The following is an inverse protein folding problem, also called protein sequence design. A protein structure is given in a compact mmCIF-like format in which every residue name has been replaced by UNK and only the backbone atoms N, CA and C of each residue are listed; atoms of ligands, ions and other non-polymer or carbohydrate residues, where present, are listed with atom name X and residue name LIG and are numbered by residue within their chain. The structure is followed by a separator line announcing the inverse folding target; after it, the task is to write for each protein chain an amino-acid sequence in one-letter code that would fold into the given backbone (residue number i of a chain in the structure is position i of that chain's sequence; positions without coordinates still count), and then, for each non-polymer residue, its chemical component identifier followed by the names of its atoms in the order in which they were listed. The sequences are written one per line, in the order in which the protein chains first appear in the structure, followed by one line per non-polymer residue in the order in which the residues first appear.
data_IF_146606660174
#
_entry.id   IF_146606660174
#
_cell.length_a   1.000
_cell.length_b   1.000
_cell.length_c   1.000
_cell.angle_alpha   90.00
_cell.angle_beta   90.00
_cell.angle_gamma   90.00
#
_symmetry.space_group_name_H-M   'P 1'
#
loop_
_entity.id
_entity.type
_entity.pdbx_description
1 polymer ?
#
# COMPACT_ATOMS: atom_id res chain seq x y z
N UNK A 1 -19.27 10.83 12.73
CA UNK A 1 -18.60 9.88 12.04
C UNK A 1 -20.03 9.65 10.95
N UNK A 2 -19.58 9.52 9.90
CA UNK A 2 -21.03 9.74 8.63
C UNK A 2 -21.65 8.64 8.53
N UNK A 3 -23.04 8.63 8.45
CA UNK A 3 -23.95 7.92 8.75
C UNK A 3 -23.45 6.56 7.59
N UNK A 4 -23.16 6.14 6.57
CA UNK A 4 -22.70 5.16 5.88
C UNK A 4 -21.58 4.31 6.61
N UNK A 5 -20.79 5.11 7.28
CA UNK A 5 -19.41 4.39 8.38
C UNK A 5 -19.99 3.60 9.70
N UNK A 6 -21.67 4.22 10.10
CA UNK A 6 -21.45 4.01 11.33
C UNK A 6 -22.91 2.70 10.52
N UNK A 7 -23.50 2.63 9.41
CA UNK A 7 -24.15 1.70 9.13
C UNK A 7 -23.03 0.58 8.78
N UNK A 8 -22.15 0.53 8.35
CA UNK A 8 -21.31 -0.33 7.90
C UNK A 8 -20.39 -0.93 9.16
N UNK A 9 -20.22 -0.65 10.33
CA UNK A 9 -20.13 -0.95 11.86
C UNK A 9 -20.85 -1.59 12.54
N UNK A 10 -22.68 -1.09 12.29
CA UNK A 10 -23.36 -2.16 12.39
C UNK A 10 -23.75 -2.96 12.14
N UNK A 11 -23.56 -2.73 10.58
CA UNK A 11 -24.04 -4.26 9.82
C UNK A 11 -22.80 -5.34 9.91
N UNK A 12 -21.44 -4.67 9.94
CA UNK A 12 -20.26 -5.56 10.79
C UNK A 12 -20.63 -6.06 11.87
N UNK A 13 -20.43 -5.53 13.18
CA UNK A 13 -21.00 -6.11 14.64
C UNK A 13 -22.22 -7.03 14.26
N UNK A 14 -22.92 -6.87 13.98
CA UNK A 14 -24.25 -7.69 13.54
C UNK A 14 -23.92 -8.89 12.78
N UNK A 15 -22.97 -9.09 11.72
CA UNK A 15 -22.32 -10.30 11.33
C UNK A 15 -21.84 -11.14 12.27
N UNK A 16 -21.13 -10.25 13.42
CA UNK A 16 -19.77 -10.97 14.28
C UNK A 16 -20.85 -11.66 15.30
N UNK A 17 -22.17 -11.19 15.65
CA UNK A 17 -23.09 -11.77 16.44
C UNK A 17 -23.57 -12.91 15.72
N UNK A 18 -24.00 -12.72 14.79
CA UNK A 18 -25.02 -13.97 13.79
C UNK A 18 -24.57 -14.32 13.87
N UNK A 19 -23.13 -15.01 13.45
CA UNK A 19 -22.05 -15.85 12.85
C UNK A 19 -20.95 -16.22 13.69
N UNK A 20 -21.43 -15.84 15.29
CA UNK A 20 -19.95 -15.82 16.21
C UNK A 20 -18.54 -16.98 15.59
N UNK A 21 -19.15 -18.07 15.44
CA UNK A 21 -18.46 -18.94 14.88
C UNK A 21 -17.55 -19.05 13.54
N UNK A 22 -18.08 -18.21 12.75
CA UNK A 22 -17.32 -17.92 11.81
C UNK A 22 -16.55 -16.75 11.59
N UNK A 23 -16.85 -15.92 12.62
CA UNK A 23 -16.12 -14.89 12.97
C UNK A 23 -14.94 -15.46 14.00
N UNK A 24 -15.23 -16.15 14.92
CA UNK A 24 -14.13 -16.72 15.94
C UNK A 24 -12.85 -17.66 15.12
N UNK A 25 -13.89 -18.56 14.24
CA UNK A 25 -12.04 -19.17 13.51
C UNK A 25 -11.62 -18.23 12.41
N UNK A 26 -12.13 -17.43 11.29
CA UNK A 26 -11.64 -15.91 10.69
C UNK A 26 -10.41 -15.67 11.62
N UNK A 27 -10.77 -15.42 12.77
CA UNK A 27 -10.00 -14.61 13.38
C UNK A 27 -9.21 -15.37 14.00
N UNK A 28 -8.97 -16.57 14.62
CA UNK A 28 -7.89 -17.24 14.82
C UNK A 28 -6.77 -17.88 13.60
N UNK A 29 -7.69 -18.40 12.76
CA UNK A 29 -6.58 -18.27 11.32
C UNK A 29 -6.03 -17.47 10.81
N UNK A 30 -6.73 -15.93 10.99
CA UNK A 30 -5.59 -14.77 10.78
C UNK A 30 -4.43 -14.64 11.82
N UNK A 31 -5.20 -15.10 13.21
CA UNK A 31 -3.94 -14.70 13.79
C UNK A 31 -2.80 -15.44 14.05
N UNK A 32 -3.06 -16.78 13.63
CA UNK A 32 -2.39 -17.92 13.61
C UNK A 32 -1.35 -17.30 12.14
N UNK A 33 -1.83 -16.99 10.95
CA UNK A 33 -0.95 -16.75 9.87
C UNK A 33 -0.22 -15.92 10.46
N UNK A 34 -0.67 -14.75 11.04
CA UNK A 34 0.29 -13.61 11.54
C UNK A 34 1.39 -14.32 12.38
N UNK A 35 1.08 -14.64 13.91
CA UNK A 35 1.67 -15.42 14.61
C UNK A 35 2.96 -16.87 13.83
N UNK A 36 2.45 -17.40 12.81
CA UNK A 36 3.23 -18.36 12.68
C UNK A 36 3.96 -18.05 11.38
N UNK A 37 3.84 -17.17 10.61
CA UNK A 37 4.09 -17.11 9.49
C UNK A 37 4.44 -15.13 9.17
N UNK A 38 3.66 -14.45 9.14
CA UNK A 38 4.43 -12.96 9.12
C UNK A 38 5.28 -12.25 10.07
N UNK A 39 4.94 -12.57 11.46
CA UNK A 39 5.98 -12.01 12.52
C UNK A 39 7.28 -12.36 12.12
N UNK A 40 7.32 -13.62 12.33
CA UNK A 40 8.84 -14.01 12.32
C UNK A 40 9.46 -13.58 11.26
N UNK A 41 8.94 -13.71 9.97
CA UNK A 41 9.19 -13.57 9.01
C UNK A 41 9.94 -11.86 8.60
N UNK A 42 8.78 -11.27 8.84
CA UNK A 42 8.32 -9.63 8.52
C UNK A 42 9.21 -9.31 9.46
N UNK A 43 9.07 -9.35 10.62
CA UNK A 43 9.57 -8.24 11.91
C UNK A 43 11.02 -8.24 11.83
N UNK A 44 11.85 -9.01 11.96
CA UNK A 44 13.68 -8.34 11.79
C UNK A 44 13.68 -7.57 10.52
N UNK A 45 12.70 -7.45 9.27
CA UNK A 45 13.30 -7.17 7.99
C UNK A 45 11.95 -5.40 8.03
N UNK A 46 11.39 -5.50 9.20
CA UNK A 46 10.79 -4.48 9.15
C UNK A 46 11.68 -3.69 10.08
N UNK A 47 12.54 -3.95 10.95
CA UNK A 47 13.48 -3.33 12.25
C UNK A 47 14.46 -2.73 11.05
N UNK A 48 14.94 -3.57 10.47
CA UNK A 48 15.72 -3.15 9.25
C UNK A 48 15.74 -2.10 8.55
N UNK A 49 14.66 -2.47 7.85
CA UNK A 49 13.67 -1.62 7.09
C UNK A 49 13.78 0.09 8.12
N UNK A 50 13.13 0.04 9.27
CA UNK A 50 13.40 1.16 9.77
C UNK A 50 14.55 1.80 10.37
N UNK A 51 15.06 1.30 10.54
CA UNK A 51 16.74 1.57 11.12
C UNK A 51 17.47 2.14 9.85
N UNK A 52 17.12 2.09 8.55
CA UNK A 52 17.57 2.37 6.92
C UNK A 52 16.86 3.58 6.87
N UNK A 53 15.76 3.92 7.29
CA UNK A 53 14.76 5.08 6.87
C UNK A 53 15.80 6.16 6.95
N UNK A 54 16.66 6.69 8.17
CA UNK A 54 17.50 7.96 7.73
C UNK A 54 18.69 7.82 6.43
N UNK A 55 19.08 6.96 6.05
CA UNK A 55 20.10 6.69 5.01
C UNK A 55 19.12 6.57 3.80
N UNK A 56 17.60 6.25 4.08
CA UNK A 56 17.38 6.23 2.15
C UNK A 56 16.49 7.73 2.12
N UNK A 57 16.09 7.80 3.12
CA UNK A 57 15.66 9.64 2.93
C UNK A 57 16.95 10.63 2.50
N UNK A 58 17.92 10.32 3.16
CA UNK A 58 19.06 11.18 2.59
C UNK A 58 19.68 11.30 0.99
N UNK A 59 19.16 10.19 0.41
CA UNK A 59 19.49 9.82 -0.66
C UNK A 59 18.66 10.58 -2.20
N UNK A 60 19.59 11.36 -2.55
CA UNK A 60 19.60 12.17 -3.85
C UNK A 60 19.91 11.33 -5.28
N UNK A 61 19.08 11.11 -5.85
CA UNK A 61 19.04 11.06 -7.34
C UNK A 61 18.06 11.37 -8.54
N UNK A 62 18.70 12.54 -9.13
CA UNK A 62 18.19 13.57 -9.57
C UNK A 62 17.90 13.23 -10.66
N UNK A 63 18.11 12.06 -11.59
CA UNK A 63 17.57 11.03 -12.84
C UNK A 63 15.95 10.81 -12.49
N UNK A 64 15.85 10.06 -10.68
CA UNK A 64 15.17 9.53 -10.56
C UNK A 64 14.23 10.77 -10.06
N UNK A 65 14.61 11.48 -9.38
CA UNK A 65 13.72 13.12 -9.48
C UNK A 65 12.84 13.62 -10.39
N UNK A 66 13.21 13.34 -11.73
CA UNK A 66 13.23 14.03 -12.96
C UNK A 66 12.48 13.27 -14.04
N UNK A 67 12.13 11.50 -13.74
CA UNK A 67 11.91 10.68 -14.11
C UNK A 67 10.11 10.45 -13.48
N UNK A 68 10.15 10.77 -12.00
CA UNK A 68 9.33 10.53 -11.51
C UNK A 68 8.17 12.36 -11.67
N UNK A 69 8.83 12.75 -11.72
CA UNK A 69 8.36 14.24 -12.22
C UNK A 69 8.08 15.21 -10.57
N UNK A 70 8.75 14.40 -9.58
CA UNK A 70 8.98 14.98 -7.96
C UNK A 70 9.95 15.62 -7.77
N UNK A 71 9.39 16.53 -6.44
CA UNK A 71 10.25 17.24 -6.11
C UNK A 71 11.55 16.89 -5.91
N UNK A 72 12.86 17.76 -6.00
CA UNK A 72 14.10 17.36 -5.83
C UNK A 72 14.45 16.88 -4.43
N UNK A 73 14.83 16.00 -3.79
CA UNK A 73 14.93 15.20 -2.64
C UNK A 73 13.66 14.62 -1.92
N UNK A 74 12.40 14.67 -2.91
CA UNK A 74 11.82 13.50 -2.85
C UNK A 74 12.19 12.15 -3.16
N UNK A 75 13.40 11.57 -3.77
CA UNK A 75 13.48 10.70 -4.34
C UNK A 75 13.23 9.60 -3.19
N UNK A 76 14.29 9.97 -2.03
CA UNK A 76 14.46 9.25 -0.72
C UNK A 76 13.22 8.51 -0.32
N UNK A 77 11.99 9.31 -0.68
CA UNK A 77 10.38 8.83 0.30
C UNK A 77 10.16 7.76 -0.78
N UNK A 78 10.18 7.84 -2.50
CA UNK A 78 10.25 6.56 -3.20
C UNK A 78 10.91 5.46 -2.83
N UNK A 79 11.68 5.58 -2.55
CA UNK A 79 12.85 4.58 -1.68
C UNK A 79 12.55 4.12 -0.42
N UNK A 80 12.34 4.80 0.05
CA UNK A 80 11.60 4.80 1.54
C UNK A 80 10.04 3.86 1.50
N UNK A 81 9.17 3.65 0.46
CA UNK A 81 8.28 2.93 -0.31
C UNK A 81 8.53 1.53 -0.83
N UNK A 82 9.51 1.95 -1.52
CA UNK A 82 10.05 0.39 -2.52
C UNK A 82 10.66 -0.63 -1.55
N UNK A 83 11.30 0.11 -0.42
CA UNK A 83 12.14 -0.28 0.76
C UNK A 83 11.52 -0.98 1.80
N UNK A 84 10.94 -0.33 2.22
CA UNK A 84 10.21 -0.10 3.76
C UNK A 84 8.85 -0.55 3.32
N UNK A 85 8.34 -0.79 2.43
CA UNK A 85 6.54 -1.43 1.57
C UNK A 85 5.49 -0.45 2.00
N UNK A 86 4.41 -1.03 2.13
CA UNK A 86 3.16 -0.07 2.01
C UNK A 86 3.22 1.08 2.95
N UNK A 87 3.10 0.87 4.09
CA UNK A 87 2.97 1.82 5.32
C UNK A 87 3.67 2.94 5.29
N UNK A 88 5.34 2.48 5.21
CA UNK A 88 6.64 3.32 4.83
C UNK A 88 6.45 4.21 4.29
N UNK A 89 6.34 4.64 3.14
CA UNK A 89 6.15 5.35 1.97
C UNK A 89 4.80 6.20 2.14
N UNK A 90 3.84 5.87 2.14
CA UNK A 90 2.12 6.81 2.87
C UNK A 90 2.89 7.32 4.08
N UNK A 91 3.58 7.36 5.42
CA UNK A 91 3.69 7.68 6.02
C UNK A 91 4.87 8.77 6.32
N UNK A 92 5.70 8.41 5.30
CA UNK A 92 6.63 9.85 4.99
C UNK A 92 6.69 10.52 4.04
N UNK A 93 5.33 10.64 3.10
CA UNK A 93 4.51 11.56 2.37
C UNK A 93 3.59 12.51 3.65
N UNK A 94 2.52 11.59 4.38
CA UNK A 94 1.91 12.15 5.43
C UNK A 94 2.77 13.16 6.19
N UNK A 95 4.36 12.86 7.10
CA UNK A 95 5.09 13.54 7.41
C UNK A 95 5.52 14.94 6.69
N UNK A 96 5.95 14.62 5.76
CA UNK A 96 6.39 15.55 4.75
C UNK A 96 5.77 16.52 4.54
N UNK A 97 4.16 16.04 4.74
CA UNK A 97 2.91 17.11 3.90
C UNK A 97 3.12 18.11 5.23
N UNK A 98 2.64 17.14 6.21
CA UNK A 98 2.12 17.53 7.62
C UNK A 98 3.56 18.80 8.40
N UNK A 99 4.69 19.15 8.06
CA UNK A 99 5.89 19.29 8.32
C UNK A 99 6.18 20.87 7.43
N UNK A 100 5.17 20.94 6.59
CA UNK A 100 5.27 21.82 5.41
C UNK A 100 6.27 21.29 4.31
N UNK A 101 7.17 20.33 3.93
CA UNK A 101 8.36 20.01 3.60
C UNK A 101 7.94 19.55 1.88
N UNK A 102 6.63 19.25 1.89
CA UNK A 102 5.86 18.82 0.63
C UNK A 102 4.50 18.96 0.41
N UNK A 103 4.15 19.53 -0.68
CA UNK A 103 2.78 20.40 -0.73
C UNK A 103 2.06 19.41 -1.02
N UNK A 104 0.38 19.31 -0.65
CA UNK A 104 -0.86 18.42 -0.39
C UNK A 104 -1.14 17.91 -2.13
N UNK A 105 -0.53 18.95 -2.82
CA UNK A 105 -0.90 18.36 -4.28
C UNK A 105 0.19 17.34 -4.80
N UNK A 106 1.51 17.06 -4.32
CA UNK A 106 2.59 16.42 -4.49
C UNK A 106 2.25 15.62 -3.85
N UNK A 107 1.71 15.52 -2.62
CA UNK A 107 1.71 14.40 -1.37
C UNK A 107 0.48 13.01 -2.05
N UNK A 108 -0.37 13.85 -2.70
CA UNK A 108 -1.50 13.06 -3.09
C UNK A 108 -1.01 11.88 -4.60
N UNK A 109 0.10 13.24 -5.55
CA UNK A 109 0.04 12.78 -6.48
C UNK A 109 1.29 11.82 -6.15
N UNK A 110 2.20 11.41 -5.36
CA UNK A 110 3.12 10.63 -4.86
C UNK A 110 2.56 9.11 -3.72
N UNK A 111 1.30 9.57 -3.26
CA UNK A 111 1.17 8.52 -2.58
C UNK A 111 0.57 6.89 -3.08
N UNK A 112 0.37 7.05 -4.47
CA UNK A 112 0.11 5.77 -5.02
C UNK A 112 1.75 4.99 -5.31
N UNK A 113 1.96 5.72 -6.17
CA UNK A 113 2.89 4.84 -7.23
C UNK A 113 4.54 5.11 -6.15
N UNK A 114 4.41 5.59 -4.69
CA UNK A 114 5.62 5.67 -3.74
C UNK A 114 5.31 4.27 -2.46
N UNK A 115 3.67 4.04 -2.60
CA UNK A 115 3.36 2.79 -2.31
C UNK A 115 3.68 1.54 -2.35
N UNK A 116 4.49 0.99 -2.10
CA UNK A 116 4.69 -0.04 -2.86
C UNK A 116 4.86 -2.11 -1.84
N UNK A 117 4.84 -2.75 -2.13
CA UNK A 117 4.98 -3.77 -1.60
C UNK A 117 6.42 -4.26 -1.37
N UNK A 118 6.79 -3.73 -0.08
CA UNK A 118 8.68 -4.04 0.89
C UNK A 118 8.95 -5.59 0.30
N UNK A 119 10.30 -5.29 -0.17
CA UNK A 119 10.75 -6.80 -0.16
C UNK A 119 10.61 -7.76 1.09
N UNK A 120 10.71 -7.34 2.30
CA UNK A 120 9.98 -7.96 3.38
C UNK A 120 9.03 -8.95 2.79
N UNK A 121 8.05 -8.68 2.51
CA UNK A 121 6.95 -9.31 2.01
C UNK A 121 7.16 -10.59 0.84
N UNK A 122 7.90 -9.71 -0.31
CA UNK A 122 7.81 -10.49 -1.43
C UNK A 122 8.87 -11.60 -1.33
N UNK A 123 10.32 -11.24 -0.82
CA UNK A 123 11.48 -12.59 -0.27
C UNK A 123 11.33 -12.91 0.76
N UNK A 124 10.63 -12.87 1.69
CA UNK A 124 10.13 -13.61 2.98
C UNK A 124 8.83 -13.84 2.58
N UNK A 125 7.74 -14.07 2.14
CA UNK A 125 6.43 -14.66 1.83
C UNK A 125 6.74 -15.46 1.07
N UNK A 126 6.88 -15.04 -0.50
CA UNK A 126 6.02 -15.80 -1.98
C UNK A 126 7.38 -16.41 -2.19
N UNK A 127 8.31 -16.83 -1.63
CA UNK A 127 9.03 -17.91 -1.96
C UNK A 127 8.60 -19.39 -1.57
N UNK A 128 7.24 -19.52 -0.45
CA UNK A 128 6.62 -20.55 -0.42
C UNK A 128 5.40 -20.95 -1.18
N UNK A 129 5.70 -20.36 -2.33
CA UNK A 129 4.84 -20.33 -3.30
C UNK A 129 5.17 -20.34 -4.94
N UNK A 130 5.96 -19.48 -5.18
CA UNK A 130 6.22 -19.26 -6.51
C UNK A 130 8.08 -19.56 -6.61
N UNK A 131 8.49 -19.81 -7.44
CA UNK A 131 10.09 -19.75 -7.76
C UNK A 131 11.11 -18.44 -7.21
N UNK A 132 12.27 -18.51 -6.72
CA UNK A 132 12.39 -17.14 -6.70
C UNK A 132 12.68 -16.42 -7.61
N UNK A 133 13.02 -17.29 -8.91
CA UNK A 133 13.17 -15.83 -10.41
C UNK A 133 12.00 -15.33 -10.32
N UNK A 134 10.79 -15.91 -10.64
CA UNK A 134 9.18 -15.50 -10.87
C UNK A 134 9.36 -14.34 -9.67
N UNK A 135 9.59 -14.50 -8.31
CA UNK A 135 9.40 -13.45 -6.82
C UNK A 135 10.49 -12.02 -7.40
N UNK A 136 11.64 -12.72 -8.13
CA UNK A 136 12.57 -11.67 -8.67
C UNK A 136 11.63 -10.68 -9.93
N UNK A 137 11.16 -11.70 -10.87
CA UNK A 137 10.37 -10.77 -11.73
C UNK A 137 9.55 -9.93 -11.33
N UNK A 138 8.67 -10.10 -10.24
CA UNK A 138 7.46 -9.74 -9.40
C UNK A 138 7.84 -8.30 -8.79
N UNK A 139 9.66 -8.13 -8.18
CA UNK A 139 9.88 -7.25 -7.56
C UNK A 139 10.73 -6.17 -8.75
N UNK A 140 10.32 -6.58 -9.60
CA UNK A 140 11.39 -5.84 -10.93
C UNK A 140 10.16 -5.21 -11.40
N UNK A 141 8.89 -6.09 -11.91
CA UNK A 141 7.75 -5.26 -12.41
C UNK A 141 7.50 -4.77 -11.40
N UNK A 142 7.02 -4.32 -10.33
CA UNK A 142 6.23 -3.59 -9.35
C UNK A 142 7.30 -2.28 -9.12
N UNK A 143 8.34 -3.02 -9.12
CA UNK A 143 8.99 -1.33 -9.28
C UNK A 143 9.38 -0.48 -10.59
N UNK A 144 9.28 -1.21 -11.90
CA UNK A 144 8.98 -0.55 -12.80
C UNK A 144 7.90 0.05 -13.27
N UNK A 145 6.99 -0.83 -12.61
CA UNK A 145 5.58 0.04 -13.41
C UNK A 145 5.03 1.50 -12.32
N UNK A 146 5.95 1.40 -11.16
CA UNK A 146 5.88 2.36 -10.69
C UNK A 146 6.44 3.33 -11.11
N UNK A 147 7.70 3.12 -11.75
CA UNK A 147 8.41 4.56 -12.01
C UNK A 147 7.64 5.21 -12.89
N UNK A 148 6.95 3.92 -13.98
CA UNK A 148 6.52 4.26 -15.00
C UNK A 148 4.75 5.20 -14.31
N UNK A 149 4.28 5.32 -13.72
CA UNK A 149 3.03 5.61 -13.38
C UNK A 149 3.88 7.38 -12.88
N UNK A 150 4.90 7.55 -11.74
CA UNK A 150 5.12 8.53 -11.78
C UNK A 150 5.43 9.14 -12.58
N UNK A 151 6.26 8.91 -13.49
CA UNK A 151 6.76 9.28 -15.02
C UNK A 151 5.43 9.92 -15.68
N UNK A 152 4.51 9.44 -15.80
CA UNK A 152 3.01 9.47 -16.38
C UNK A 152 2.19 9.99 -16.10
N UNK A 153 1.83 10.22 -14.65
CA UNK A 153 1.03 10.93 -14.20
C UNK A 153 0.86 12.42 -13.58
N UNK A 154 -0.02 13.11 -14.18
CA UNK A 154 -0.03 13.99 -14.22
C UNK A 154 0.32 15.71 -13.38
N UNK A 155 1.01 16.52 -13.57
CA UNK A 155 1.34 16.99 -12.96
C UNK A 155 3.22 16.97 -12.40
N UNK A 156 3.66 17.98 -12.43
CA UNK A 156 5.61 18.38 -12.38
C UNK A 156 5.42 19.47 -11.01
N UNK A 157 6.51 19.07 -10.31
CA UNK A 157 6.99 19.68 -9.20
C UNK A 157 8.00 19.90 -9.02
N UNK A 158 7.97 21.42 -9.13
CA UNK A 158 9.82 22.05 -9.06
C UNK A 158 10.03 22.51 -8.18
N UNK A 159 9.94 21.88 -6.56
CA UNK A 159 10.22 22.27 -5.84
C UNK A 159 11.69 21.52 -5.30
N UNK A 160 12.15 21.89 -4.44
CA UNK A 160 13.21 21.50 -3.52
C UNK A 160 13.04 20.69 -2.15
N UNK A 161 12.96 19.39 -1.80
CA UNK A 161 12.71 19.20 -0.22
C UNK A 161 14.07 19.29 0.55
N UNK A 162 14.19 19.61 1.81
CA UNK A 162 15.19 19.48 3.12
C UNK A 162 15.09 17.77 3.30
N UNK A 163 16.33 17.05 3.28
CA UNK A 163 16.16 15.28 3.83
C UNK A 163 15.73 15.31 5.38
N UNK A 164 15.05 14.50 4.76
CA UNK A 164 14.11 14.06 6.58
C UNK A 164 15.97 13.38 7.50
N UNK A 165 16.42 14.28 7.62
CA UNK A 165 17.78 14.23 8.48
C UNK A 165 16.95 13.70 10.25
N UNK A 166 16.83 12.78 10.26
CA UNK A 166 16.87 11.94 11.83
C UNK A 166 17.83 10.60 12.06
N UNK A 167 18.71 10.71 12.98
CA UNK A 167 19.17 9.39 13.45
C UNK A 167 18.44 8.46 14.13
N UNK A 168 18.01 7.18 13.67
CA UNK A 168 17.36 6.25 14.65
C UNK A 168 18.08 5.40 14.92
N UNK A 169 18.06 5.47 16.92
CA UNK A 169 18.85 4.02 17.33
C UNK A 169 18.09 3.23 16.94
N UNK A 170 18.65 1.89 17.34
CA UNK A 170 18.35 0.51 17.17
C UNK A 170 17.22 0.46 18.24
N UNK A 171 17.25 0.74 19.49
CA UNK A 171 15.88 0.57 20.10
C UNK A 171 14.83 1.44 19.29
N UNK A 172 14.65 2.59 18.92
CA UNK A 172 13.62 3.34 18.28
C UNK A 172 13.55 2.37 16.90
N UNK A 173 14.08 1.58 16.61
CA UNK A 173 13.84 1.09 15.06
C UNK A 173 13.49 -0.29 15.34
N UNK A 174 13.49 -0.93 16.55
CA UNK A 174 12.63 -1.93 17.31
C UNK A 174 11.49 -1.58 17.45
N UNK A 175 10.99 -0.23 18.00
CA UNK A 175 9.57 0.38 18.42
C UNK A 175 9.16 0.54 17.09
N UNK A 176 9.29 1.29 16.38
CA UNK A 176 8.86 1.35 14.68
C UNK A 176 8.61 0.09 14.25
N UNK A 177 9.46 -0.92 14.49
CA UNK A 177 9.30 -2.55 13.57
C UNK A 177 8.26 -2.70 14.46
N UNK A 178 7.76 -2.95 15.78
CA UNK A 178 6.88 -3.57 16.70
C UNK A 178 5.64 -2.93 16.18
N UNK A 179 5.50 -1.33 15.74
CA UNK A 179 4.06 -0.83 15.53
C UNK A 179 3.70 -1.03 14.34
N UNK A 180 4.74 -1.24 12.84
CA UNK A 180 4.58 -1.73 11.98
C UNK A 180 3.51 -3.02 11.94
N UNK A 181 4.65 -4.04 12.42
CA UNK A 181 3.71 -5.38 12.56
C UNK A 181 2.80 -5.71 13.18
N UNK A 182 2.29 -5.23 14.29
CA UNK A 182 0.90 -4.71 14.98
C UNK A 182 -0.39 -4.48 14.11
N UNK A 183 0.08 -3.27 13.74
CA UNK A 183 -1.10 -2.40 12.17
C UNK A 183 -0.83 -3.21 11.29
N UNK A 184 0.41 -4.44 10.36
CA UNK A 184 -0.06 -5.21 10.02
C UNK A 184 -0.95 -6.16 9.92
N UNK A 185 -0.80 -6.72 11.30
CA UNK A 185 -1.90 -8.03 11.60
C UNK A 185 -2.59 -7.52 12.29
N UNK A 186 -3.32 -6.43 12.65
CA UNK A 186 -4.55 -5.93 12.88
C UNK A 186 -5.40 -6.02 11.77
N UNK A 187 -5.16 -5.43 10.61
CA UNK A 187 -5.53 -5.38 8.96
C UNK A 187 -5.60 -6.52 8.73
N UNK A 188 -4.74 -7.06 8.87
CA UNK A 188 -4.87 -8.83 7.99
C UNK A 188 -5.90 -9.23 8.36
N UNK A 189 -6.15 -9.47 10.15
CA UNK A 189 -7.40 -9.94 11.04
C UNK A 189 -8.88 -9.45 10.26
N UNK A 190 -8.46 -8.35 10.35
CA UNK A 190 -9.78 -7.66 9.91
C UNK A 190 -10.61 -8.42 8.82
N UNK A 191 -9.48 -8.01 7.57
CA UNK A 191 -9.58 -8.60 6.56
C UNK A 191 -9.68 -9.87 6.31
N UNK A 192 -9.15 -10.59 7.09
CA UNK A 192 -9.39 -12.26 7.29
C UNK A 192 -10.60 -12.22 7.81
N UNK A 193 -11.48 -11.60 8.80
CA UNK A 193 -12.73 -11.66 9.13
C UNK A 193 -13.71 -11.34 7.55
N UNK A 194 -13.61 -10.12 7.26
CA UNK A 194 -14.16 -9.97 6.26
C UNK A 194 -14.37 -10.98 4.99
N UNK A 195 -12.83 -11.42 4.65
CA UNK A 195 -12.87 -12.80 4.06
C UNK A 195 -13.89 -14.39 3.66
N UNK A 196 -13.89 -14.11 5.42
CA UNK A 196 -14.18 -15.55 5.83
C UNK A 196 -15.55 -15.42 6.20
N UNK A 197 -16.21 -14.47 6.03
CA UNK A 197 -17.59 -13.96 5.98
C UNK A 197 -17.50 -13.85 4.55
N UNK A 198 -17.36 -13.40 3.32
CA UNK A 198 -17.54 -13.47 2.50
C UNK A 198 -17.20 -15.23 1.60
N UNK A 199 -16.57 -16.14 1.99
CA UNK A 199 -16.42 -17.41 2.12
C UNK A 199 -17.58 -18.37 2.10
N UNK A 200 -18.04 -18.03 3.48
CA UNK A 200 -18.65 -18.64 4.04
C UNK A 200 -20.84 -18.53 3.42
N UNK A 201 -20.44 -17.07 3.19
CA UNK A 201 -22.12 -16.60 2.55
C UNK A 201 -22.31 -16.39 0.88
N UNK A 202 -21.04 -16.10 0.10
CA UNK A 202 -20.79 -15.62 -1.06
C UNK A 202 -19.99 -16.30 -2.11
N UNK A 203 -19.25 -16.72 -1.46
CA UNK A 203 -18.09 -17.70 -2.56
C UNK A 203 -18.90 -19.18 -3.01
N UNK A 204 -19.92 -19.83 -2.08
CA UNK A 204 -20.34 -21.12 -2.40
C UNK A 204 -21.33 -20.72 -3.44
N UNK A 205 -21.39 -19.88 -3.81
CA UNK A 205 -21.93 -18.99 -5.42
C UNK A 205 -21.60 -18.69 -6.44
N UNK A 206 -20.17 -18.97 -6.11
CA UNK A 206 -19.27 -18.32 -7.35
C UNK A 206 -18.17 -19.27 -7.64
N UNK A 207 -17.75 -19.64 -8.88
CA UNK A 207 -16.76 -20.53 -9.40
C UNK A 207 -15.23 -20.11 -7.95
N UNK A 208 -14.67 -21.25 -7.44
CA UNK A 208 -13.51 -21.23 -6.57
C UNK A 208 -11.90 -19.96 -7.35
N UNK A 209 -11.99 -19.92 -8.81
CA UNK A 209 -11.35 -18.31 -8.96
C UNK A 209 -11.24 -17.73 -8.81
N UNK A 210 -12.62 -16.90 -8.79
CA UNK A 210 -13.34 -15.98 -8.34
C UNK A 210 -13.29 -15.51 -7.02
N UNK A 211 -13.82 -16.35 -5.87
CA UNK A 211 -12.57 -16.67 -4.66
C UNK A 211 -11.77 -16.50 -4.05
N UNK A 212 -10.93 -16.76 -4.59
CA UNK A 212 -9.29 -16.36 -4.80
C UNK A 212 -9.25 -15.15 -4.84
N UNK A 213 -9.21 -14.61 -6.46
CA UNK A 213 -8.97 -13.10 -6.76
C UNK A 213 -9.73 -12.00 -5.58
N UNK A 214 -10.93 -12.37 -5.26
CA UNK A 214 -12.08 -11.43 -4.20
C UNK A 214 -11.30 -11.53 -2.80
N UNK A 215 -10.67 -12.69 -2.48
CA UNK A 215 -9.82 -12.63 -1.25
C UNK A 215 -8.64 -12.07 -1.68
N UNK A 216 -7.67 -11.73 -2.43
CA UNK A 216 -6.42 -10.88 -3.16
C UNK A 216 -6.82 -10.01 -2.96
N UNK A 217 -7.65 -9.08 -3.91
CA UNK A 217 -8.24 -8.49 -3.54
C UNK A 217 -8.84 -7.42 -2.32
N UNK A 218 -9.26 -8.01 -1.78
CA UNK A 218 -9.40 -7.41 -0.39
C UNK A 218 -8.67 -7.52 0.68
N UNK A 219 -7.60 -8.27 0.74
CA UNK A 219 -6.34 -8.45 1.53
C UNK A 219 -5.15 -9.36 0.95
N UNK A 220 -3.87 -8.86 0.32
CA UNK A 220 -2.61 -8.91 -0.29
C UNK A 220 -2.44 -10.97 0.72
N UNK A 221 -2.07 -10.79 1.31
CA UNK A 221 -1.37 -11.77 2.31
C UNK A 221 -2.74 -13.41 2.25
N UNK A 222 -3.69 -12.60 2.51
CA UNK A 222 -4.54 -14.11 2.65
C UNK A 222 -5.41 -14.33 1.18
N UNK A 223 -5.01 -13.74 -0.25
CA UNK A 223 -4.85 -13.64 -1.53
C UNK A 223 -3.68 -14.65 -1.59
N UNK A 224 -2.44 -14.46 -1.37
CA UNK A 224 -1.32 -15.11 -1.48
C UNK A 224 -1.63 -16.63 -1.40
N UNK A 225 -2.36 -16.60 0.37
CA UNK A 225 -2.28 -17.90 0.80
C UNK A 225 -3.68 -18.95 0.00
N UNK A 226 -3.89 -17.76 -0.53
CA UNK A 226 -5.40 -18.72 -1.36
C UNK A 226 -4.67 -19.54 -2.61
N UNK A 227 -3.57 -19.31 -2.77
CA UNK A 227 -2.96 -19.68 -4.64
C UNK A 227 -2.85 -21.17 -4.37
N UNK A 228 -2.81 -21.71 -5.51
CA UNK A 228 -3.05 -23.26 -5.52
C UNK A 228 -1.20 -23.49 -4.65
N UNK A 229 -1.10 -24.71 -4.72
CA UNK A 229 0.52 -25.08 -4.20
C UNK A 229 1.68 -24.71 -5.32
N UNK A 230 1.26 -24.42 -6.61
CA UNK A 230 2.22 -24.10 -7.69
C UNK A 230 1.96 -22.56 -7.75
N UNK A 231 1.31 -22.05 -7.24
CA UNK A 231 0.97 -20.52 -7.07
C UNK A 231 0.43 -20.16 -8.81
N UNK A 232 -0.03 -19.11 -8.89
CA UNK A 232 0.20 -17.95 -9.84
C UNK A 232 0.58 -16.81 -10.14
N UNK A 233 1.96 -16.77 -10.78
CA UNK A 233 2.73 -15.90 -11.22
C UNK A 233 1.77 -14.78 -11.42
N UNK A 234 0.95 -14.64 -12.28
CA UNK A 234 0.64 -13.50 -12.34
C UNK A 234 -0.56 -13.11 -11.48
N UNK A 235 -1.41 -13.80 -10.97
CA UNK A 235 -2.15 -13.52 -9.51
C UNK A 235 -1.70 -13.35 -8.66
N UNK A 236 -0.21 -13.33 -8.30
CA UNK A 236 0.53 -12.90 -7.64
C UNK A 236 1.14 -11.56 -7.61
N UNK A 237 1.64 -11.22 -8.89
CA UNK A 237 1.48 -9.89 -9.51
C UNK A 237 0.56 -9.10 -9.00
N UNK A 238 -1.00 -9.23 -9.67
CA UNK A 238 -2.18 -8.52 -9.45
C UNK A 238 -2.18 -7.77 -8.22
N UNK A 239 -2.05 -9.11 -7.23
CA UNK A 239 -2.23 -8.81 -5.74
C UNK A 239 -1.26 -8.28 -5.22
N UNK A 240 0.54 -8.13 -5.37
CA UNK A 240 1.23 -7.23 -5.25
C UNK A 240 1.46 -6.03 -5.78
N UNK A 241 0.93 -5.43 -7.34
CA UNK A 241 0.53 -4.20 -7.39
C UNK A 241 -0.44 -3.66 -6.68
N UNK A 242 -1.68 -4.33 -6.71
CA UNK A 242 -2.63 -3.96 -5.90
C UNK A 242 -2.60 -3.24 -4.90
N UNK A 243 -1.84 -4.87 -3.93
CA UNK A 243 -2.03 -4.63 -2.54
C UNK A 243 -3.01 -4.67 -1.70
N UNK A 244 -4.76 -4.76 -1.83
CA UNK A 244 -5.92 -5.01 -1.67
C UNK A 244 -6.20 -3.81 -0.84
N UNK A 245 -7.81 -3.83 -0.79
CA UNK A 245 -8.39 -2.78 -0.22
C UNK A 245 -7.94 -2.66 1.05
N UNK A 246 -7.55 -3.40 2.08
CA UNK A 246 -6.31 -3.88 3.50
C UNK A 246 -5.55 -2.19 3.53
N UNK A 247 -4.68 -2.60 2.54
CA UNK A 247 -3.73 -1.74 2.25
C UNK A 247 -4.13 -0.16 1.86
N UNK A 248 -5.12 -0.09 0.81
CA UNK A 248 -5.77 1.35 0.52
C UNK A 248 -5.95 1.80 1.98
N UNK A 249 -6.73 1.32 2.94
CA UNK A 249 -7.24 1.50 4.15
C UNK A 249 -6.38 1.90 4.99
N UNK A 250 -5.38 1.31 4.98
CA UNK A 250 -3.74 2.07 6.04
C UNK A 250 -3.68 3.13 5.47
N UNK A 251 -3.10 2.91 4.20
CA UNK A 251 -2.52 4.98 3.55
C UNK A 251 -3.67 5.52 3.69
N UNK A 252 -5.05 5.30 3.68
CA UNK A 252 -6.20 6.40 3.66
C UNK A 252 -6.15 6.53 5.06
N UNK A 253 -5.84 6.04 6.25
CA UNK A 253 -5.74 6.57 7.60
C UNK A 253 -4.44 7.74 7.68
N UNK A 254 -3.57 7.04 7.30
CA UNK A 254 -2.11 8.35 7.03
C UNK A 254 -2.73 9.51 6.09
N UNK A 255 -2.94 9.36 5.09
CA UNK A 255 -3.62 10.34 3.94
C UNK A 255 -4.92 11.30 4.84
N UNK A 256 -5.50 10.53 5.77
CA UNK A 256 -6.48 11.76 6.25
C UNK A 256 -6.06 12.23 7.38
N UNK A 257 -4.89 12.03 8.39
CA UNK A 257 -4.15 12.88 9.02
C UNK A 257 -3.28 14.01 8.27
N UNK A 258 -2.92 13.63 7.56
CA UNK A 258 -2.43 14.77 6.86
C UNK A 258 -3.32 15.51 5.52
N UNK A 259 -4.20 15.50 5.52
CA UNK A 259 -5.61 15.83 4.98
C UNK A 259 -5.05 15.90 3.51
N UNK A 260 -4.68 14.92 3.00
CA UNK A 260 -4.75 14.26 1.64
C UNK A 260 -5.58 13.19 1.22
N UNK A 261 -6.12 13.58 -0.29
CA UNK A 261 -7.10 12.79 -0.92
C UNK A 261 -6.87 11.96 -1.46
N UNK A 262 -7.74 10.13 -1.07
CA UNK A 262 -7.06 9.19 -1.77
C UNK A 262 -7.34 9.00 -3.26
N UNK A 263 -8.25 9.70 -3.92
CA UNK A 263 -8.90 9.51 -5.05
C UNK A 263 -7.53 8.93 -6.14
N UNK A 264 -6.77 9.69 -6.27
CA UNK A 264 -5.04 9.47 -7.23
C UNK A 264 -4.64 8.64 -6.75
N UNK A 265 -4.50 8.53 -5.45
CA UNK A 265 -4.04 6.69 -4.75
C UNK A 265 -4.58 5.25 -5.29
N UNK A 266 -5.79 5.60 -5.32
CA UNK A 266 -6.77 4.40 -5.32
C UNK A 266 -6.74 4.09 -7.02
N UNK A 267 -6.55 5.25 -8.13
CA UNK A 267 -6.06 5.06 -9.30
C UNK A 267 -4.89 4.75 -9.78
N UNK A 268 -4.36 5.13 -9.32
CA UNK A 268 -2.83 4.74 -9.35
C UNK A 268 -2.61 2.92 -9.30
N UNK A 269 -3.48 2.72 -8.19
CA UNK A 269 -3.25 1.00 -7.69
C UNK A 269 -3.94 0.29 -8.85
N UNK A 270 -5.08 0.89 -8.90
CA UNK A 270 -5.53 0.03 -10.22
C UNK A 270 -4.66 -0.25 -11.33
N UNK A 271 -4.00 1.18 -12.03
CA UNK A 271 -3.20 0.97 -12.97
C UNK A 271 -2.09 0.64 -12.59
N UNK A 272 -1.44 0.43 -11.48
CA UNK A 272 -0.20 -0.36 -11.21
C UNK A 272 -0.87 -1.96 -11.17
N UNK A 273 -1.64 -2.53 -10.61
CA UNK A 273 -2.07 -3.52 -10.82
C UNK A 273 -2.47 -4.41 -12.60
N UNK A 274 -3.19 -3.64 -13.29
CA UNK A 274 -3.48 -3.40 -14.43
C UNK A 274 -2.13 -3.63 -15.27
N UNK A 275 -1.26 -2.87 -15.06
CA UNK A 275 -0.03 -2.87 -15.62
C UNK A 275 1.05 -3.60 -15.62
N UNK A 276 1.21 -3.89 -13.95
CA UNK A 276 2.10 -5.19 -13.21
C UNK A 276 1.49 -6.58 -14.30
N UNK A 277 0.28 -6.54 -14.02
CA UNK A 277 -0.28 -8.15 -14.73
C UNK A 277 -0.19 -8.51 -16.56
N UNK A 278 -0.03 -7.13 -16.36
CA UNK A 278 0.24 -7.33 -18.39
C UNK A 278 1.53 -7.24 -18.77
N UNK A 279 2.51 -6.82 -17.91
CA UNK A 279 3.91 -7.20 -17.83
C UNK A 279 4.52 -8.21 -17.36
N UNK A 280 4.01 -9.18 -16.35
CA UNK A 280 3.81 -10.33 -16.31
C UNK A 280 3.50 -11.13 -17.10
N UNK A 281 2.11 -11.22 -17.71
CA UNK A 281 1.94 -11.93 -18.96
C UNK A 281 3.15 -11.75 -19.76
N UNK A 282 3.15 -10.75 -20.31
CA UNK A 282 4.70 -10.64 -21.17
C UNK A 282 5.69 -11.30 -20.24
N UNK A 283 6.54 -11.41 -20.07
CA UNK A 283 7.13 -11.96 -19.20
C UNK A 283 7.17 -13.74 -19.30
N UNK A 284 5.82 -14.21 -18.87
CA UNK A 284 6.09 -15.89 -19.28
C UNK A 284 6.28 -15.63 -20.91
N UNK A 285 6.14 -14.89 -21.86
CA UNK A 285 6.25 -15.49 -23.57
C UNK A 285 7.53 -14.60 -23.77
N UNK A 286 8.02 -13.76 -23.23
CA UNK A 286 9.65 -13.50 -23.32
C UNK A 286 10.49 -12.80 -22.44
N UNK A 287 10.45 -13.70 -21.26
CA UNK A 287 11.03 -12.97 -19.85
C UNK A 287 11.30 -11.91 -19.60
N UNK A 288 12.61 -11.82 -19.63
CA UNK A 288 13.11 -10.30 -18.96
C UNK A 288 12.64 -9.51 -20.31
N UNK A 289 13.04 -9.21 -21.52
CA UNK A 289 12.38 -8.19 -22.57
C UNK A 289 11.24 -7.74 -21.96
N UNK A 290 10.44 -8.59 -21.37
CA UNK A 290 8.55 -8.03 -21.20
C UNK A 290 9.24 -6.51 -20.15
N UNK A 291 10.50 -6.46 -19.45
CA UNK A 291 10.48 -5.51 -18.24
C UNK A 291 10.70 -4.15 -19.76
N UNK A 292 10.85 -4.04 -20.31
CA UNK A 292 10.92 -3.22 -21.31
C UNK A 292 9.41 -2.43 -21.84
N UNK A 293 8.56 -3.55 -21.80
CA UNK A 293 7.24 -2.87 -22.08
C UNK A 293 6.95 -1.58 -21.16
N UNK A 294 6.91 -1.31 -20.11
CA UNK A 294 6.65 0.17 -19.69
C UNK A 294 7.50 1.42 -19.93
N UNK A 295 8.81 0.97 -20.61
CA UNK A 295 9.69 1.87 -21.11
C UNK A 295 9.15 2.05 -22.57
N UNK A 296 9.04 0.84 -23.39
CA UNK A 296 8.39 1.41 -24.66
C UNK A 296 6.89 2.38 -24.44
N UNK A 297 6.07 1.74 -23.62
CA UNK A 297 4.79 2.80 -23.45
C UNK A 297 5.12 4.24 -22.94
N UNK A 298 5.83 4.21 -22.21
CA UNK A 298 6.18 5.67 -21.55
C UNK A 298 6.70 6.71 -23.07
N UNK A 299 7.70 6.01 -23.85
CA UNK A 299 8.38 6.65 -25.15
C UNK A 299 7.27 6.82 -26.08
N UNK A 300 6.08 6.14 -25.78
CA UNK A 300 4.87 6.38 -27.13
C UNK A 300 4.15 7.48 -26.67
N UNK A 301 4.31 8.48 -25.81
CA UNK A 301 3.64 9.18 -25.16
C UNK A 301 2.31 8.75 -24.74
N UNK A 302 2.14 7.87 -24.02
CA UNK A 302 0.82 7.43 -23.45
C UNK A 302 0.49 8.42 -22.08
N UNK A 303 0.67 9.38 -22.44
CA UNK A 303 -0.20 10.98 -21.14
C UNK A 303 -1.41 10.04 -20.68
N UNK A 304 -1.78 9.69 -19.74
CA UNK A 304 -2.80 9.66 -19.09
C UNK A 304 -3.66 10.74 -18.75
N UNK A 305 -4.77 10.72 -19.78
CA UNK A 305 -5.63 11.87 -19.90
C UNK A 305 -5.83 13.04 -18.41
N UNK A 306 -5.76 13.72 -18.64
CA UNK A 306 -5.82 14.50 -16.93
C UNK A 306 -7.42 14.49 -17.14
N UNK A 307 -8.29 14.57 -18.30
CA UNK A 307 -9.98 14.91 -17.73
C UNK A 307 -10.63 13.04 -17.55
N UNK A 308 -9.73 12.09 -17.54
CA UNK A 308 -10.41 10.96 -17.05
C UNK A 308 -9.99 10.71 -15.65
N UNK A 309 -8.85 11.33 -15.17
CA UNK A 309 -8.53 11.09 -13.41
C UNK A 309 -8.73 12.24 -12.36
N UNK A 310 -8.72 13.49 -13.10
CA UNK A 310 -9.54 14.67 -12.26
C UNK A 310 -10.62 15.16 -12.20
N UNK A 311 -11.55 14.84 -13.03
CA UNK A 311 -13.24 15.60 -13.38
C UNK A 311 -13.92 14.78 -12.87
N UNK A 312 -13.87 13.74 -12.54
CA UNK A 312 -14.56 12.55 -12.11
C UNK A 312 -14.88 12.25 -10.76
N UNK A 313 -13.78 12.91 -9.57
CA UNK A 313 -13.61 13.09 -8.48
C UNK A 313 -13.62 14.41 -7.94
N UNK A 314 -13.32 15.29 -8.38
CA UNK A 314 -13.53 16.50 -8.16
C UNK A 314 -15.33 16.92 -7.87
N UNK A 315 -15.96 16.62 -8.45
CA UNK A 315 -17.75 16.60 -8.61
C UNK A 315 -18.19 15.51 -7.89
N UNK A 316 -17.50 14.30 -6.85
CA UNK A 316 -17.90 13.83 -5.83
C UNK A 316 -17.08 13.77 -4.62
N UNK A 317 -16.08 14.53 -4.64
CA UNK A 317 -15.13 14.85 -3.48
C UNK A 317 -15.72 15.09 -2.18
N UNK A 318 -16.96 16.57 -2.48
CA UNK A 318 -16.94 17.18 -0.81
C UNK A 318 -17.91 15.97 -0.47
N UNK A 319 -18.35 14.50 -0.90
CA UNK A 319 -19.36 13.77 0.43
C UNK A 319 -19.01 12.51 0.65
N UNK A 320 -17.87 12.13 -0.25
CA UNK A 320 -17.02 11.21 0.72
C UNK A 320 -16.32 11.30 1.93
N UNK A 321 -16.69 9.94 2.31
CA UNK A 321 -16.53 9.89 4.21
C UNK A 321 -14.91 10.28 4.92
N UNK A 322 -14.57 11.17 4.06
CA UNK A 322 -13.03 11.39 5.14
C UNK A 322 -12.58 12.23 5.48
N UNK A 323 -13.55 13.45 5.34
CA UNK A 323 -13.24 14.40 5.85
C UNK A 323 -14.17 15.65 6.93
N UNK A 324 -13.67 15.07 8.01
CA UNK A 324 -14.04 15.25 9.19
C UNK A 324 -12.89 15.55 10.31
N UNK A 325 -12.38 16.04 10.59
CA UNK A 325 -10.81 16.42 11.54
C UNK A 325 -11.32 16.06 12.64
N UNK A 326 -11.03 14.79 13.50
CA UNK A 326 -10.67 14.38 14.44
C UNK A 326 -10.37 15.47 15.56
N UNK A 327 -10.49 16.23 16.61
CA UNK A 327 -9.93 16.90 17.30
C UNK A 327 -9.98 16.16 18.47
N UNK A 328 -9.19 16.04 18.94
CA UNK A 328 -8.59 14.96 20.41
C UNK A 328 -8.87 16.05 21.27
N UNK A 329 -8.89 15.66 22.08
CA UNK A 329 -9.54 16.86 23.69
C UNK A 329 -7.52 17.57 23.93
N UNK A 330 -8.39 19.10 23.90
CA UNK A 330 -7.02 19.97 24.39
C UNK A 330 -6.72 19.38 25.71
N UNK A 331 -5.50 19.31 25.59
CA UNK A 331 -4.64 19.26 27.01
C UNK A 331 -4.79 20.80 27.96
N UNK A 332 -5.80 20.69 28.61
CA UNK A 332 -5.78 21.58 29.73
C UNK A 332 -4.91 21.73 30.50
N UNK A 333 -3.37 21.88 30.18
CA UNK A 333 -2.24 22.56 31.18
C UNK A 333 -2.30 24.00 31.25
N UNK A 334 -2.94 24.72 31.57
CA UNK A 334 -2.66 26.35 31.97
C UNK A 334 -2.83 26.53 33.25
N UNK A 335 -1.46 27.22 34.19
CA UNK A 335 -1.45 28.08 35.00
C UNK A 335 -2.22 27.43 36.99
N UNK A 336 -1.80 26.93 37.41
CA UNK A 336 -1.00 27.45 38.94
C UNK A 336 0.36 28.12 39.15
N UNK A 337 0.79 29.33 39.25
CA UNK A 337 1.64 30.40 39.59
C UNK A 337 0.75 30.63 40.16
N UNK A 338 0.83 30.93 41.79
CA UNK A 338 1.16 31.98 42.75
C UNK A 338 1.23 30.93 44.12
#
# INVERSE_FOLDING_TARGET
MNKRTAAALIVGGAALILDSRCAAQSARDALDLCARTLIPSLFPLLVIAAALVPCLGAVRIPILARTLSIPSGAEGIWLLGAFGGFPVGAASIAQSVESGALTKSDGERMLGFCSLCGPAFLFGVLPQFLPMGEVFAIFLTQIETSVLLGACWPGRSTGTISPVSSSVSLPEAVQKGIHAIFNLCAWVTLAGLAAGFLRRWLFPFLPESVGIICTGLLELTGGIFALPQHGSFLLATLFVCFGGVSVLLQIGGLAAEAGLSMGPCVMQKLLHAALGTATACLWTKIGFLSLLFPLVLAKMGLEIPRRLLYNTWERKGSECCFGKRWSGPASTAASARK
#
